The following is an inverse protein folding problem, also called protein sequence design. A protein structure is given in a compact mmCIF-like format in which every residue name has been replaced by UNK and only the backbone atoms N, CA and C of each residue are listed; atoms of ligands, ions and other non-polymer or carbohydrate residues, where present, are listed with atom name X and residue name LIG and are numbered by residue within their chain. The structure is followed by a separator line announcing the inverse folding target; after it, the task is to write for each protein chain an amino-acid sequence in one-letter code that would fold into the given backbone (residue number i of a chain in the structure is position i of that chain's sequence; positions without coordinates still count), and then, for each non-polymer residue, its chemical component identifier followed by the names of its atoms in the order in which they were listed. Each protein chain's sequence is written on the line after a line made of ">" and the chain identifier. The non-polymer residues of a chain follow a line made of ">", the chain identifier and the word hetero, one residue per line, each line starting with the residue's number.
data_IF_884399448894
#
_entry.id   IF_884399448894
#
_cell.length_a   1.000
_cell.length_b   1.000
_cell.length_c   1.000
_cell.angle_alpha   90.00
_cell.angle_beta   90.00
_cell.angle_gamma   90.00
#
_symmetry.space_group_name_H-M   'P 1'
#
loop_
_entity.id
_entity.type
_entity.pdbx_description
1 polymer ?
#
# COMPACT_ATOMS: atom_id res chain seq x y z
N UNK A 1 -9.08 -8.85 -15.88
CA UNK A 1 -10.06 -8.45 -15.42
C UNK A 1 -9.13 -7.11 -14.37
N UNK A 2 -7.83 -7.33 -13.76
CA UNK A 2 -7.76 -6.16 -13.07
C UNK A 2 -6.77 -5.00 -13.94
N UNK A 3 -6.22 -5.51 -15.18
CA UNK A 3 -5.60 -4.09 -15.48
C UNK A 3 -6.26 -3.43 -16.41
N UNK A 4 -7.60 -3.54 -17.11
CA UNK A 4 -8.01 -2.45 -17.39
C UNK A 4 -8.94 -1.83 -16.51
N UNK A 5 -9.23 -2.03 -14.89
CA UNK A 5 -9.46 -1.09 -13.83
C UNK A 5 -8.07 -0.13 -13.76
N UNK A 6 -7.23 -0.59 -13.68
CA UNK A 6 -5.86 0.00 -13.13
C UNK A 6 -5.84 1.32 -13.90
N UNK A 7 -5.75 0.36 -15.76
CA UNK A 7 -5.57 1.61 -16.46
C UNK A 7 -6.75 2.72 -16.52
N UNK A 8 -7.83 2.62 -15.81
CA UNK A 8 -8.78 3.48 -15.93
C UNK A 8 -8.96 4.54 -14.78
N UNK A 9 -8.50 3.58 -13.65
CA UNK A 9 -7.79 4.42 -12.81
C UNK A 9 -6.67 5.87 -12.72
N UNK A 10 -5.31 4.91 -13.39
CA UNK A 10 -4.65 6.04 -13.61
C UNK A 10 -4.84 6.76 -14.62
N UNK A 11 -5.64 6.85 -15.86
CA UNK A 11 -6.51 7.91 -17.04
C UNK A 11 -7.31 8.59 -16.01
N UNK A 12 -8.40 8.38 -15.01
CA UNK A 12 -8.46 9.21 -13.79
C UNK A 12 -7.83 10.05 -13.27
N UNK A 13 -6.69 9.47 -12.61
CA UNK A 13 -5.62 10.48 -12.37
C UNK A 13 -5.04 11.00 -13.13
N UNK A 14 -4.92 11.13 -13.93
CA UNK A 14 -4.08 12.02 -14.90
C UNK A 14 -5.26 13.29 -15.14
N UNK A 15 -6.38 12.89 -15.36
CA UNK A 15 -7.13 13.78 -15.84
C UNK A 15 -7.84 14.45 -14.50
N UNK A 16 -7.62 14.07 -13.41
CA UNK A 16 -8.10 14.95 -12.33
C UNK A 16 -6.55 15.75 -11.74
N UNK A 17 -5.84 15.35 -11.74
CA UNK A 17 -4.39 15.99 -12.08
C UNK A 17 -3.96 17.34 -13.00
N UNK A 18 -4.69 17.23 -14.51
CA UNK A 18 -5.02 18.69 -15.16
C UNK A 18 -5.52 19.07 -14.96
N UNK A 19 -6.79 18.73 -13.84
CA UNK A 19 -7.98 19.76 -13.85
C UNK A 19 -7.66 20.25 -12.29
N UNK A 20 -6.96 19.87 -11.61
CA UNK A 20 -6.90 19.96 -10.25
C UNK A 20 -5.29 19.65 -9.61
N UNK A 21 -4.18 20.44 -9.76
CA UNK A 21 -3.38 19.96 -9.27
C UNK A 21 -2.89 19.68 -8.28
N UNK A 22 -3.82 20.29 -7.06
CA UNK A 22 -3.03 19.96 -5.94
C UNK A 22 -3.53 18.51 -5.45
N UNK A 23 -4.68 17.75 -6.22
CA UNK A 23 -4.99 16.61 -6.21
C UNK A 23 -3.67 15.53 -5.67
N UNK A 24 -4.36 14.97 -4.31
CA UNK A 24 -3.39 13.51 -4.81
C UNK A 24 -3.79 12.09 -4.70
N UNK A 25 -2.86 11.17 -5.46
CA UNK A 25 -3.26 10.09 -5.86
C UNK A 25 -4.19 9.11 -5.12
N UNK A 26 -4.07 9.35 -4.03
CA UNK A 26 -4.77 9.00 -2.63
C UNK A 26 -6.19 9.58 -2.82
N UNK A 27 -6.42 10.67 -2.57
CA UNK A 27 -7.35 11.10 -2.60
C UNK A 27 -8.65 10.88 -3.89
N UNK A 28 -7.71 10.82 -5.03
CA UNK A 28 -8.92 10.71 -6.04
C UNK A 28 -9.10 9.04 -6.60
N UNK A 29 -8.16 8.31 -5.63
CA UNK A 29 -8.32 6.79 -5.54
C UNK A 29 -9.43 6.61 -4.04
N UNK A 30 -9.40 7.43 -3.69
CA UNK A 30 -10.81 6.97 -2.28
C UNK A 30 -12.01 7.94 -2.96
N UNK A 31 -11.99 8.06 -4.15
CA UNK A 31 -13.52 9.39 -5.15
C UNK A 31 -13.54 8.20 -5.82
N UNK A 32 -12.76 7.34 -6.11
CA UNK A 32 -13.06 6.59 -7.17
C UNK A 32 -13.19 5.55 -6.20
N UNK A 33 -13.46 5.24 -5.25
CA UNK A 33 -14.40 3.87 -4.42
C UNK A 33 -13.27 3.00 -3.76
N UNK A 34 -12.22 3.20 -4.10
CA UNK A 34 -10.62 2.49 -3.78
C UNK A 34 -11.04 2.12 -2.00
N UNK A 35 -11.45 3.08 -1.40
CA UNK A 35 -11.81 3.24 0.13
C UNK A 35 -12.53 1.77 0.75
N UNK A 36 -13.32 1.58 -0.01
CA UNK A 36 -14.23 -0.15 0.25
C UNK A 36 -13.73 -1.15 -0.04
N UNK A 37 -12.24 -1.28 -0.13
CA UNK A 37 -11.40 -2.49 -0.33
C UNK A 37 -10.44 -2.73 1.24
N UNK A 38 -10.21 -4.33 0.86
CA UNK A 38 -9.09 -4.13 2.44
C UNK A 38 -7.99 -3.60 1.72
N UNK A 39 -7.50 -3.26 3.08
CA UNK A 39 -6.24 -2.08 3.14
C UNK A 39 -5.11 -3.47 2.19
N UNK A 40 -5.38 -4.31 2.44
CA UNK A 40 -3.93 -5.14 0.94
C UNK A 40 -4.44 -5.54 -0.39
N UNK A 41 -5.40 -4.78 -0.61
CA UNK A 41 -5.87 -4.29 -1.63
C UNK A 41 -6.05 -2.87 -2.30
N UNK A 42 -6.06 -1.99 -1.46
CA UNK A 42 -6.10 -0.47 -1.50
C UNK A 42 -4.14 0.20 -1.98
N UNK A 43 -3.36 -1.29 -0.69
CA UNK A 43 -2.15 -0.87 -1.29
C UNK A 43 -1.58 -0.92 -2.46
N UNK A 44 -2.65 -2.56 -3.06
CA UNK A 44 -2.08 -2.94 -4.26
C UNK A 44 -2.55 -1.77 -5.75
N UNK A 45 -3.87 -1.44 -5.05
CA UNK A 45 -4.20 -0.62 -6.33
C UNK A 45 -3.59 0.63 -6.74
N UNK A 46 -3.24 1.28 -5.30
CA UNK A 46 -3.01 2.29 -5.43
C UNK A 46 -1.17 2.20 -5.94
N UNK A 47 -0.04 1.20 -5.46
CA UNK A 47 1.19 0.47 -6.15
C UNK A 47 0.77 0.75 -7.67
N UNK A 48 -0.07 -0.07 -7.93
CA UNK A 48 -0.27 -0.33 -9.89
C UNK A 48 -0.69 0.63 -10.54
N UNK A 49 -1.13 1.61 -9.64
CA UNK A 49 -1.61 3.25 -10.62
C UNK A 49 0.08 4.11 -10.22
N UNK A 50 0.49 3.66 -9.31
CA UNK A 50 2.19 4.24 -9.17
C UNK A 50 2.86 3.94 -9.97
N UNK A 51 3.21 2.59 -10.83
CA UNK A 51 3.51 2.01 -11.52
C UNK A 51 3.46 2.04 -12.87
N UNK A 52 1.95 2.16 -13.23
CA UNK A 52 1.25 3.25 -14.57
C UNK A 52 1.75 3.81 -15.18
N UNK A 53 1.87 5.03 -14.28
CA UNK A 53 2.01 6.59 -14.39
C UNK A 53 3.68 6.40 -14.11
N UNK A 54 4.50 5.35 -13.92
CA UNK A 54 6.06 5.87 -14.14
C UNK A 54 6.49 6.10 -12.69
N UNK A 55 5.90 6.67 -11.70
CA UNK A 55 5.82 6.76 -10.28
C UNK A 55 6.38 6.17 -9.21
N UNK A 56 7.30 6.69 -8.55
CA UNK A 56 7.53 6.24 -7.20
C UNK A 56 8.49 4.29 -7.23
N UNK A 57 9.20 4.41 -8.91
CA UNK A 57 9.76 2.96 -9.06
C UNK A 57 11.06 3.31 -8.60
N UNK A 58 11.78 2.08 -7.62
CA UNK A 58 12.86 2.33 -7.64
C UNK A 58 13.96 2.21 -9.06
N UNK A 59 15.17 2.56 -8.61
CA UNK A 59 15.80 2.89 -9.85
C UNK A 59 16.02 1.51 -10.76
N UNK A 60 16.27 1.43 -11.95
CA UNK A 60 16.51 -0.19 -12.14
C UNK A 60 18.14 -0.14 -11.52
N UNK A 61 17.67 -1.95 -10.97
CA UNK A 61 19.25 -2.36 -10.64
C UNK A 61 19.02 -1.74 -8.55
N UNK A 62 18.57 -1.07 -8.80
CA UNK A 62 18.56 -1.12 -7.21
C UNK A 62 17.67 -1.36 -6.13
N UNK A 63 16.30 -2.51 -6.52
CA UNK A 63 15.24 -2.51 -5.76
C UNK A 63 16.10 -3.65 -4.54
N UNK A 64 16.39 -4.97 -4.97
CA UNK A 64 17.30 -5.47 -3.97
C UNK A 64 18.24 -4.58 -2.98
N UNK A 65 18.59 -4.29 -2.88
CA UNK A 65 18.96 -2.86 -2.07
C UNK A 65 18.83 -1.98 -1.53
N UNK A 66 17.96 -1.77 -1.87
CA UNK A 66 16.98 -0.55 -1.10
C UNK A 66 15.95 -1.85 -0.33
N UNK A 67 15.61 -2.73 -0.82
CA UNK A 67 14.59 -3.58 0.08
C UNK A 67 15.14 -3.89 0.78
N UNK A 68 16.85 -4.67 0.72
CA UNK A 68 17.80 -4.80 1.98
C UNK A 68 18.14 -3.66 3.01
N UNK A 69 17.95 -2.61 2.73
CA UNK A 69 18.19 -1.57 3.73
C UNK A 69 16.64 -1.76 4.40
N UNK A 70 15.47 -1.43 4.06
CA UNK A 70 14.50 -1.48 4.39
C UNK A 70 14.19 -2.62 5.41
N UNK A 71 14.77 -4.05 5.18
CA UNK A 71 14.95 -5.05 6.02
C UNK A 71 15.66 -5.20 7.24
N UNK A 72 16.89 -4.05 6.60
CA UNK A 72 17.73 -3.78 7.96
C UNK A 72 17.28 -3.08 9.36
N UNK A 73 16.53 -1.96 8.50
CA UNK A 73 15.82 -1.03 9.44
C UNK A 73 14.29 -1.58 10.08
N UNK A 74 13.96 -2.06 9.50
CA UNK A 74 12.60 -3.15 9.87
C UNK A 74 12.35 -4.40 9.60
N UNK A 75 12.97 -5.67 10.47
CA UNK A 75 13.18 -7.03 10.32
C UNK A 75 12.09 -7.54 10.22
N UNK A 76 10.68 -7.12 10.65
CA UNK A 76 9.39 -7.69 10.47
C UNK A 76 8.42 -6.05 10.40
N UNK A 77 7.59 -6.22 9.54
CA UNK A 77 6.79 -5.34 8.94
C UNK A 77 5.22 -5.58 8.20
N UNK A 78 4.74 -4.78 8.08
CA UNK A 78 3.05 -5.20 7.89
C UNK A 78 3.27 -4.87 6.01
N UNK A 79 2.38 -5.40 5.55
CA UNK A 79 2.36 -5.09 3.71
C UNK A 79 2.10 -3.93 3.06
N UNK A 80 1.22 -3.17 4.29
CA UNK A 80 0.91 -1.42 3.86
C UNK A 80 2.40 -0.46 4.06
N UNK A 81 3.45 -0.99 5.09
CA UNK A 81 4.68 -0.07 5.82
C UNK A 81 5.83 -0.36 4.45
N UNK A 82 5.52 -1.59 3.61
CA UNK A 82 6.70 -1.87 2.35
C UNK A 82 5.99 -1.32 1.25
N UNK A 83 4.46 -1.43 1.11
CA UNK A 83 4.24 -0.33 0.10
C UNK A 83 4.19 1.25 0.23
N UNK A 84 4.46 1.75 1.40
CA UNK A 84 4.91 3.27 1.69
C UNK A 84 5.78 3.64 1.19
N UNK A 85 7.11 2.68 1.54
CA UNK A 85 8.49 2.55 1.02
C UNK A 85 8.68 2.39 -0.45
N UNK A 86 7.75 1.10 -1.27
CA UNK A 86 8.08 0.71 -2.48
C UNK A 86 6.74 1.22 -3.01
N UNK A 87 6.70 2.20 -3.26
CA UNK A 87 5.27 2.54 -3.75
C UNK A 87 4.69 1.96 -5.12
N UNK A 88 5.67 2.54 -6.15
CA UNK A 88 5.30 1.58 -7.52
C UNK A 88 6.05 0.44 -7.62
N UNK A 89 6.98 0.02 -7.23
CA UNK A 89 7.42 -1.36 -7.38
C UNK A 89 6.52 -2.71 -7.81
N UNK A 90 7.08 -3.53 -8.47
CA UNK A 90 6.38 -4.90 -8.97
C UNK A 90 6.11 -5.64 -7.55
N UNK A 91 5.03 -6.17 -7.12
CA UNK A 91 4.37 -7.10 -6.02
C UNK A 91 5.14 -7.94 -6.39
N UNK A 92 5.25 -8.81 -7.60
CA UNK A 92 5.91 -10.11 -7.74
C UNK A 92 7.41 -10.00 -7.68
N UNK A 93 7.78 -8.80 -8.34
CA UNK A 93 9.52 -8.72 -7.98
C UNK A 93 9.76 -8.41 -5.99
N UNK A 94 9.18 -7.53 -5.69
CA UNK A 94 9.00 -7.40 -4.46
C UNK A 94 9.40 -8.66 -3.55
N UNK A 95 8.48 -9.85 -3.81
CA UNK A 95 7.70 -10.90 -3.30
C UNK A 95 9.13 -12.35 -3.88
N UNK A 96 9.52 -11.51 -4.70
CA UNK A 96 10.93 -12.72 -4.91
C UNK A 96 12.33 -12.51 -4.21
N UNK A 97 12.05 -11.05 -4.40
CA UNK A 97 13.40 -10.80 -3.45
C UNK A 97 13.17 -11.09 -1.41
N UNK A 98 11.69 -10.83 -1.42
CA UNK A 98 11.62 -10.96 0.07
C UNK A 98 11.71 -12.76 0.23
N UNK A 99 11.74 -13.60 -0.45
CA UNK A 99 11.82 -14.92 -0.36
C UNK A 99 13.20 -14.89 -0.94
N UNK A 100 13.79 -14.46 -1.87
CA UNK A 100 15.54 -14.98 -1.89
C UNK A 100 16.12 -14.36 -0.26
N UNK A 101 15.47 -13.84 0.11
CA UNK A 101 15.69 -12.68 1.67
C UNK A 101 15.73 -14.15 3.04
N UNK A 102 15.21 -14.81 2.59
CA UNK A 102 14.30 -15.76 3.58
C UNK A 102 13.04 -15.20 4.67
N UNK A 103 12.77 -14.18 3.86
CA UNK A 103 10.70 -13.73 4.14
C UNK A 103 9.95 -14.33 4.39
N UNK A 104 9.19 -14.75 4.88
CA UNK A 104 7.78 -15.30 4.74
C UNK A 104 6.84 -14.28 5.34
N UNK A 105 5.74 -14.52 4.27
CA UNK A 105 3.98 -13.68 4.57
C UNK A 105 3.09 -14.61 5.36
N UNK A 106 2.89 -13.95 6.85
CA UNK A 106 1.79 -14.69 7.65
C UNK A 106 0.52 -13.21 7.50
N UNK A 107 -0.67 -13.83 8.03
CA UNK A 107 -1.83 -13.66 8.72
C UNK A 107 -1.70 -13.35 9.77
N UNK A 108 -1.77 -12.08 11.05
CA UNK A 108 -1.31 -11.97 12.23
C UNK A 108 -3.12 -10.55 12.43
N UNK A 109 -3.76 -12.35 13.23
CA UNK A 109 -4.94 -11.40 12.85
C UNK A 109 -5.27 -10.43 13.82
N UNK A 110 -4.20 -9.78 15.09
CA UNK A 110 -4.47 -8.96 15.49
C UNK A 110 -4.03 -7.82 14.67
N UNK A 111 -3.59 -7.78 13.74
CA UNK A 111 -2.89 -6.51 12.69
C UNK A 111 -4.13 -6.30 11.96
N UNK A 112 -4.45 -7.23 11.36
CA UNK A 112 -5.59 -6.74 10.67
C UNK A 112 -5.15 -7.19 9.36
N UNK A 113 -3.94 -7.57 9.22
CA UNK A 113 -3.07 -7.77 7.74
C UNK A 113 -2.09 -8.32 7.05
N UNK A 114 -1.33 -8.50 6.34
CA UNK A 114 -0.53 -9.55 5.94
C UNK A 114 1.05 -9.01 6.40
N UNK A 115 2.02 -9.80 7.21
CA UNK A 115 3.06 -9.50 8.22
C UNK A 115 4.17 -9.96 7.64
N UNK A 116 5.30 -9.69 7.13
CA UNK A 116 6.49 -10.39 6.71
C UNK A 116 7.48 -10.11 7.89
N UNK A 117 8.16 -11.51 8.03
CA UNK A 117 9.12 -11.91 8.99
C UNK A 117 9.80 -12.59 8.36
N UNK A 118 11.17 -13.49 8.98
CA UNK A 118 12.33 -13.98 8.73
C UNK A 118 11.62 -15.50 9.05
N UNK A 119 11.59 -16.50 8.30
CA UNK A 119 11.33 -17.48 8.01
C UNK A 119 11.09 -18.31 9.56
N UNK A 120 12.00 -18.03 10.13
CA UNK A 120 12.14 -19.13 10.99
C UNK A 120 11.87 -18.28 12.14
N UNK A 121 11.09 -17.07 12.66
CA UNK A 121 11.18 -16.10 13.42
C UNK A 121 9.95 -16.63 14.00
N UNK A 122 9.58 -16.83 15.43
CA UNK A 122 8.14 -17.00 15.81
C UNK A 122 7.12 -16.49 16.02
N UNK A 123 6.01 -16.37 15.61
CA UNK A 123 4.44 -15.37 15.94
C UNK A 123 4.64 -14.62 17.19
N UNK A 124 5.38 -15.31 18.56
CA UNK A 124 5.25 -14.03 19.60
C UNK A 124 6.36 -13.15 19.36
N UNK A 125 7.59 -13.58 18.73
CA UNK A 125 8.63 -12.49 18.70
C UNK A 125 8.17 -11.43 17.56
N UNK A 126 7.21 -11.75 16.55
CA UNK A 126 6.65 -10.87 15.37
C UNK A 126 6.07 -9.79 16.05
N UNK A 127 5.14 -10.41 16.84
CA UNK A 127 4.44 -9.34 17.62
C UNK A 127 4.84 -8.54 18.47
N UNK A 128 5.81 -9.42 19.69
CA UNK A 128 6.73 -8.21 20.03
C UNK A 128 7.18 -7.08 19.42
N UNK A 129 7.80 -7.32 18.33
CA UNK A 129 8.66 -6.55 17.33
C UNK A 129 7.59 -5.21 17.34
N UNK A 130 6.70 -6.04 16.45
CA UNK A 130 5.39 -4.60 16.14
C UNK A 130 4.66 -4.15 17.14
N UNK A 131 4.79 -4.50 18.07
CA UNK A 131 4.26 -3.46 19.30
C UNK A 131 4.88 -2.64 19.97
N UNK A 132 6.35 -3.03 19.41
CA UNK A 132 7.28 -2.05 20.28
C UNK A 132 7.59 -0.78 19.65
N UNK A 133 6.84 -0.81 18.40
CA UNK A 133 7.08 0.45 17.54
C UNK A 133 6.32 1.44 16.87
N UNK A 134 6.15 2.35 16.36
CA UNK A 134 5.15 3.14 15.48
C UNK A 134 4.99 2.13 14.40
N UNK A 135 3.76 2.47 13.60
CA UNK A 135 3.63 2.43 11.69
C UNK A 135 4.63 2.86 11.20
N UNK A 136 5.34 2.69 10.13
CA UNK A 136 6.04 3.76 9.24
C UNK A 136 4.68 3.44 8.24
N UNK A 137 4.71 5.12 7.94
CA UNK A 137 3.57 5.55 7.09
C UNK A 137 3.57 7.39 7.30
N UNK A 138 3.12 8.19 6.91
CA UNK A 138 2.68 9.45 6.90
C UNK A 138 1.55 9.55 6.76
N UNK A 139 0.47 10.64 7.82
CA UNK A 139 -0.59 10.82 8.53
C UNK A 139 -1.58 10.90 7.24
N UNK A 140 -1.30 11.30 5.92
CA UNK A 140 -2.28 11.61 5.17
C UNK A 140 -2.03 9.96 4.38
N UNK A 141 -1.04 8.96 4.25
CA UNK A 141 -1.27 7.87 4.18
C UNK A 141 -2.04 7.01 4.89
N UNK A 142 -1.90 7.23 5.89
CA UNK A 142 -2.93 6.02 6.77
C UNK A 142 -4.36 7.21 6.67
N UNK A 143 -4.58 8.23 6.53
CA UNK A 143 -5.70 8.90 6.41
C UNK A 143 -6.01 8.24 5.04
N UNK A 144 -5.84 7.58 4.01
CA UNK A 144 -6.05 7.10 2.80
C UNK A 144 -6.27 5.68 3.13
N UNK A 145 -5.62 4.80 4.17
CA UNK A 145 -5.93 3.59 4.13
C UNK A 145 -7.05 3.39 5.16
N UNK A 146 -7.43 4.11 6.45
CA UNK A 146 -8.38 4.37 7.07
C UNK A 146 -10.00 5.41 6.72
N UNK A 147 -9.29 5.90 5.46
CA UNK A 147 -10.44 6.59 4.91
C UNK A 147 -12.00 5.77 4.63
N UNK A 148 -13.16 6.43 5.52
CA UNK A 148 -14.53 5.61 5.21
C UNK A 148 -15.35 6.96 4.37
N UNK A 149 -15.42 6.48 3.15
CA UNK A 149 -16.53 7.26 2.33
C UNK A 149 -18.07 7.59 3.42
N UNK A 150 -17.45 9.02 3.53
CA UNK A 150 -18.90 9.42 4.47
C UNK A 150 -20.01 8.89 3.69
N UNK A 151 -20.77 8.49 4.37
CA UNK A 151 -22.58 8.05 3.42
C UNK A 151 -22.48 8.91 3.40
N UNK A 152 -23.33 9.77 2.10
CA UNK A 152 -23.91 10.89 1.14
C UNK A 152 -24.98 10.72 1.88
N UNK A 153 -25.15 11.90 2.85
CA UNK A 153 -26.33 12.18 3.56
C UNK A 153 -27.87 12.00 2.16
N UNK A 154 -28.05 11.13 2.23
CA UNK A 154 -29.09 11.19 1.04
C UNK A 154 -30.04 12.08 1.53
N UNK A 155 -30.05 13.36 1.28
CA UNK A 155 -31.24 14.56 1.10
C UNK A 155 -32.82 13.60 0.09
N UNK A 156 -32.76 13.00 0.49
CA UNK A 156 -34.53 12.61 0.56
C UNK A 156 -35.13 13.95 0.87
N UNK A 157 -35.49 14.91 0.24
CA UNK A 157 -36.41 16.23 -0.24
C UNK A 157 -37.49 15.48 0.00
N UNK A 158 -38.56 14.89 0.62
CA UNK A 158 -39.48 14.25 0.75
C UNK A 158 -40.32 15.61 0.59
N UNK A 159 -41.27 15.68 -0.53
CA UNK A 159 -42.02 16.74 -0.80
C UNK A 159 -43.58 16.28 -0.62
#
# INVERSE_FOLDING_TARGET
>A
MYRELINILAARVLQEQVKQPWLTIEEILNDAGVCGLSIGAMVEARAAVYYRLGRGLTQPGELKAALGNFIFDYPVFRWSELRFYFQGDPKDAIKALLTAFKYTCRYISEQEEFVWAPMRMWNVTVRHQLARRAKVGSIEYFTYLNYRQKEQANSVCRY
#
